data_IF_957658154041
#
_entry.id   IF_957658154041
#
_cell.length_a   1.000
_cell.length_b   1.000
_cell.length_c   1.000
_cell.angle_alpha   90.00
_cell.angle_beta   90.00
_cell.angle_gamma   90.00
#
_symmetry.space_group_name_H-M   'P 1'
#
loop_
_entity.id
_entity.type
_entity.pdbx_description
1 polymer ?
#
# COMPACT_ATOMS: atom_id res chain seq x y z
N UNK A 1 10.76 6.63 -48.45
CA UNK A 1 11.64 7.55 -47.43
C UNK A 1 10.56 6.33 -46.19
N UNK A 2 10.91 5.42 -45.33
CA UNK A 2 10.91 5.25 -44.19
C UNK A 2 10.66 5.41 -43.17
N UNK A 3 9.04 6.18 -42.43
CA UNK A 3 9.26 6.61 -41.23
C UNK A 3 10.00 5.90 -40.26
N UNK A 4 10.73 6.06 -39.24
CA UNK A 4 10.93 5.18 -38.14
C UNK A 4 10.18 5.88 -37.25
N UNK A 5 9.07 4.86 -36.80
CA UNK A 5 8.15 5.11 -35.59
C UNK A 5 9.79 5.05 -34.28
N UNK A 6 9.80 6.09 -33.55
CA UNK A 6 10.70 6.43 -32.20
C UNK A 6 9.40 5.50 -31.26
N UNK A 7 9.92 4.53 -31.28
CA UNK A 7 8.47 3.84 -29.92
C UNK A 7 9.27 4.34 -28.91
N UNK A 8 8.61 5.74 -27.66
CA UNK A 8 9.03 6.16 -26.97
C UNK A 8 9.22 5.31 -26.06
N UNK A 9 10.01 4.46 -25.11
CA UNK A 9 9.92 3.42 -23.79
C UNK A 9 10.04 4.12 -22.78
N UNK A 10 8.82 4.41 -22.47
CA UNK A 10 8.21 4.60 -20.88
C UNK A 10 8.22 3.33 -20.73
N UNK A 11 8.51 2.76 -20.19
CA UNK A 11 8.86 1.13 -19.35
C UNK A 11 9.44 1.04 -18.74
N UNK A 12 10.12 1.94 -17.72
CA UNK A 12 11.58 1.68 -16.49
C UNK A 12 11.08 2.07 -14.83
N UNK A 13 10.07 2.94 -14.80
CA UNK A 13 9.80 3.69 -13.35
C UNK A 13 8.58 3.29 -12.77
N UNK A 14 7.51 2.33 -13.41
CA UNK A 14 6.51 1.83 -12.96
C UNK A 14 6.57 0.42 -12.48
N UNK A 15 7.31 -0.67 -13.44
CA UNK A 15 7.96 -1.53 -13.10
C UNK A 15 7.97 -2.01 -11.85
N UNK A 16 8.84 -1.41 -11.69
CA UNK A 16 10.33 -1.85 -10.19
C UNK A 16 8.99 -0.98 -8.71
N UNK A 17 8.36 -0.42 -8.88
CA UNK A 17 7.53 -0.14 -7.97
C UNK A 17 6.50 -1.17 -7.62
N UNK A 18 5.71 -1.56 -9.01
CA UNK A 18 4.99 -2.38 -8.66
C UNK A 18 5.60 -4.34 -8.75
N UNK A 19 6.49 -4.16 -8.45
CA UNK A 19 7.15 -5.18 -8.46
C UNK A 19 8.04 -5.62 -7.15
N UNK A 20 8.61 -4.50 -6.42
CA UNK A 20 8.57 -4.31 -4.72
C UNK A 20 7.41 -4.95 -4.35
N UNK A 21 6.03 -3.70 -4.23
CA UNK A 21 4.72 -4.43 -3.97
C UNK A 21 4.01 -5.29 -3.77
N UNK A 22 4.32 -6.23 -4.84
CA UNK A 22 4.34 -7.41 -5.55
C UNK A 22 5.33 -8.65 -4.61
N UNK A 23 6.56 -8.18 -4.24
CA UNK A 23 7.67 -9.04 -3.59
C UNK A 23 6.72 -9.22 -2.03
N UNK A 24 6.49 -8.12 -1.22
CA UNK A 24 5.63 -7.85 0.44
C UNK A 24 4.95 -8.79 0.50
N UNK A 25 4.96 -9.11 1.62
CA UNK A 25 3.82 -9.90 2.87
C UNK A 25 2.94 -9.12 3.24
N UNK A 26 1.74 -9.16 3.39
CA UNK A 26 0.36 -8.58 3.21
C UNK A 26 -0.32 -9.74 4.50
N UNK A 27 -0.61 -8.54 5.78
CA UNK A 27 -1.55 -8.95 6.58
C UNK A 27 -3.19 -8.30 6.83
N UNK A 28 -3.96 -9.02 7.80
CA UNK A 28 -4.82 -7.89 8.05
C UNK A 28 -4.34 -7.27 9.29
N UNK A 29 -4.46 -6.46 9.69
CA UNK A 29 -4.12 -5.67 10.99
C UNK A 29 -5.34 -5.14 11.24
N UNK A 30 -5.54 -4.68 12.95
CA UNK A 30 -7.12 -3.49 13.04
C UNK A 30 -6.02 -2.56 14.13
N UNK A 31 -6.50 -1.06 13.76
CA UNK A 31 -5.99 -0.18 14.87
C UNK A 31 -7.18 0.47 15.23
N UNK A 32 -7.70 0.42 16.85
CA UNK A 32 -8.82 0.50 17.20
C UNK A 32 -10.01 -0.26 16.72
N UNK A 33 -10.78 0.44 16.05
CA UNK A 33 -11.98 -0.40 15.27
C UNK A 33 -11.83 -0.07 13.74
N UNK A 34 -10.71 0.57 13.08
CA UNK A 34 -10.74 0.19 11.88
C UNK A 34 -9.48 -0.68 11.18
N UNK A 35 -10.25 -1.59 10.43
CA UNK A 35 -9.35 -3.02 9.53
C UNK A 35 -8.77 -2.43 8.77
N UNK A 36 -7.64 -2.77 8.51
CA UNK A 36 -6.62 -2.62 7.81
C UNK A 36 -6.25 -3.80 6.70
N UNK A 37 -6.82 -3.82 5.72
CA UNK A 37 -6.34 -5.32 4.82
C UNK A 37 -5.17 -4.86 4.11
N UNK A 38 -4.25 -3.88 3.79
CA UNK A 38 -3.56 -3.54 2.75
C UNK A 38 -2.29 -3.09 4.06
N UNK A 39 -2.71 -4.02 5.40
CA UNK A 39 -0.91 -3.85 6.20
C UNK A 39 -0.16 -4.76 5.47
N UNK A 40 1.05 -4.34 5.16
CA UNK A 40 2.32 -5.17 5.02
C UNK A 40 3.57 -5.42 6.12
N UNK A 41 4.34 -6.56 5.58
CA UNK A 41 5.77 -6.34 6.67
C UNK A 41 6.54 -5.82 5.70
N UNK A 42 7.59 -4.66 6.34
CA UNK A 42 8.78 -4.24 5.06
C UNK A 42 9.50 -4.44 6.21
N UNK A 43 11.41 -5.42 6.01
CA UNK A 43 11.98 -5.55 6.87
C UNK A 43 13.00 -4.99 6.39
N UNK A 44 13.37 -4.02 5.56
CA UNK A 44 13.98 -3.02 4.98
C UNK A 44 13.55 -1.27 5.10
N UNK A 45 12.27 -1.79 5.43
CA UNK A 45 11.64 -0.06 6.42
C UNK A 45 12.40 -0.19 7.74
N UNK A 46 12.58 1.17 8.36
CA UNK A 46 13.21 1.19 9.67
C UNK A 46 12.24 1.45 10.94
N UNK A 47 11.30 2.25 10.08
CA UNK A 47 9.80 2.41 10.47
C UNK A 47 8.52 2.10 10.44
N UNK A 48 7.88 1.94 11.06
CA UNK A 48 6.25 2.04 10.60
C UNK A 48 5.72 3.08 9.75
N UNK A 49 4.78 2.57 8.80
CA UNK A 49 3.99 4.32 8.12
C UNK A 49 2.59 3.63 8.02
N UNK A 50 1.79 4.61 8.52
CA UNK A 50 0.44 4.95 7.89
C UNK A 50 0.09 6.29 6.98
N UNK A 51 -1.13 5.47 5.92
CA UNK A 51 -0.89 6.55 4.79
C UNK A 51 -2.07 7.31 5.44
N UNK A 52 -2.36 8.58 4.61
CA UNK A 52 -3.22 9.95 4.72
C UNK A 52 -4.95 8.77 5.26
N UNK A 53 -5.15 8.07 4.14
CA UNK A 53 -6.72 7.34 4.36
C UNK A 53 -6.25 6.55 6.05
N UNK A 54 -5.76 6.52 6.05
CA UNK A 54 -5.72 5.44 7.67
C UNK A 54 -5.74 6.79 8.64
N UNK A 55 -4.83 7.53 8.68
CA UNK A 55 -4.82 8.80 9.97
C UNK A 55 -6.56 9.49 9.95
N UNK A 56 -6.89 9.54 8.80
CA UNK A 56 -7.98 10.45 8.04
C UNK A 56 -9.40 9.75 8.56
N UNK A 57 -8.89 8.49 8.67
CA UNK A 57 -10.10 7.15 8.79
C UNK A 57 -10.37 7.21 10.68
N UNK A 58 -9.18 6.97 11.18
CA UNK A 58 -8.98 7.33 12.65
C UNK A 58 -9.08 8.16 13.46
N UNK A 59 -9.21 9.69 12.47
CA UNK A 59 -9.09 11.07 13.17
C UNK A 59 -8.41 11.21 13.89
N UNK A 60 -6.91 10.74 13.87
CA UNK A 60 -6.28 11.17 15.04
C UNK A 60 -5.30 12.34 14.80
N UNK A 61 -4.29 13.11 15.69
CA UNK A 61 -3.70 13.84 15.18
C UNK A 61 -2.24 13.19 16.25
N UNK A 62 -1.17 13.64 15.22
CA UNK A 62 0.04 13.30 15.53
C UNK A 62 0.24 13.96 17.02
N UNK A 63 1.13 12.65 17.66
CA UNK A 63 2.13 13.04 18.50
C UNK A 63 3.02 14.61 18.56
N UNK A 64 3.47 14.00 17.84
CA UNK A 64 4.76 14.93 17.61
C UNK A 64 4.90 15.32 15.62
N UNK A 65 4.91 16.94 15.35
CA UNK A 65 5.70 16.72 14.23
C UNK A 65 6.91 15.52 13.69
N UNK A 66 7.30 15.59 12.65
CA UNK A 66 8.38 14.66 12.38
C UNK A 66 9.41 15.80 12.01
N UNK A 67 10.84 15.30 11.60
CA UNK A 67 11.75 16.56 11.37
C UNK A 67 12.61 16.07 10.22
N UNK A 68 12.01 14.81 9.88
CA UNK A 68 13.10 14.40 8.46
C UNK A 68 12.51 14.17 7.09
N UNK A 69 13.56 14.02 5.91
CA UNK A 69 12.54 13.74 5.30
C UNK A 69 12.21 12.17 4.74
N UNK A 70 11.43 10.96 4.05
CA UNK A 70 11.84 10.14 4.12
C UNK A 70 12.25 9.76 2.60
N UNK A 71 13.76 8.68 2.53
CA UNK A 71 14.25 8.65 1.51
C UNK A 71 13.48 7.23 1.56
N UNK A 72 12.71 7.05 0.27
CA UNK A 72 12.14 5.64 0.15
C UNK A 72 12.56 5.08 -1.05
N UNK A 73 12.31 3.68 -1.61
CA UNK A 73 12.52 3.39 -3.11
C UNK A 73 10.84 3.89 -3.68
N UNK A 74 10.04 4.27 -2.98
CA UNK A 74 8.34 4.37 -3.59
C UNK A 74 8.36 6.16 -3.75
N UNK A 75 8.25 5.85 -5.46
CA UNK A 75 7.30 6.82 -6.16
C UNK A 75 6.37 8.10 -5.31
N UNK A 76 6.03 7.35 -4.40
CA UNK A 76 5.28 8.02 -3.41
C UNK A 76 4.86 8.59 -2.22
N UNK A 77 6.18 8.08 -1.58
CA UNK A 77 6.13 8.46 0.11
C UNK A 77 6.92 9.51 -0.20
N UNK A 78 7.10 10.87 -0.05
CA UNK A 78 7.76 12.39 -0.16
C UNK A 78 8.18 12.80 1.21
N UNK A 79 7.18 12.69 2.30
CA UNK A 79 7.39 13.39 3.41
C UNK A 79 6.47 12.53 4.34
N UNK A 80 7.53 12.47 5.33
CA UNK A 80 6.78 11.68 6.59
C UNK A 80 6.04 13.51 7.35
N UNK A 81 4.85 13.25 7.76
CA UNK A 81 4.31 14.24 8.46
C UNK A 81 3.78 14.85 9.79
N UNK A 82 4.53 13.22 10.49
CA UNK A 82 4.01 13.37 12.03
C UNK A 82 3.92 11.95 12.66
N UNK A 83 4.52 11.81 13.98
CA UNK A 83 4.81 10.60 14.68
C UNK A 83 3.28 10.02 15.57
N UNK A 84 3.10 8.51 15.12
CA UNK A 84 2.12 8.18 16.17
C UNK A 84 2.94 6.96 17.01
N UNK A 85 2.61 7.20 18.55
CA UNK A 85 3.45 6.66 19.26
C UNK A 85 2.79 5.64 20.04
N UNK A 86 3.33 4.32 20.48
CA UNK A 86 2.19 3.00 20.81
C UNK A 86 1.17 3.32 20.58
N UNK A 87 0.80 2.91 19.74
CA UNK A 87 -0.48 2.53 18.79
C UNK A 87 -0.23 1.32 18.70
N UNK A 88 -1.61 0.97 19.42
CA UNK A 88 -1.74 -0.85 19.92
C UNK A 88 -2.43 -1.14 17.89
N UNK A 89 -1.36 -2.57 17.82
CA UNK A 89 -1.64 -2.85 16.39
C UNK A 89 -2.46 -4.28 16.72
N UNK A 90 -3.26 -4.91 16.87
CA UNK A 90 -3.90 -6.03 16.57
C UNK A 90 -4.24 -6.82 15.19
N UNK A 91 -3.65 -8.49 15.24
CA UNK A 91 -3.60 -8.97 14.01
C UNK A 91 -4.10 -10.39 14.92
N UNK A 92 -4.85 -11.39 13.61
CA UNK A 92 -5.08 -12.80 14.35
C UNK A 92 -4.31 -13.81 14.06
N UNK A 93 -4.38 -14.53 14.87
CA UNK A 93 -3.05 -15.66 14.84
C UNK A 93 -3.93 -16.61 13.40
N UNK A 94 -3.36 -17.60 13.29
CA UNK A 94 -3.97 -18.84 12.12
C UNK A 94 -5.25 -19.26 13.11
N UNK A 95 -5.41 -19.11 14.17
CA UNK A 95 -6.27 -20.02 15.06
C UNK A 95 -7.69 -19.20 15.09
N UNK A 96 -7.40 -17.74 14.65
CA UNK A 96 -8.68 -16.71 14.97
C UNK A 96 -7.94 -16.03 16.22
N UNK A 97 -6.98 -16.22 17.01
CA UNK A 97 -6.81 -15.56 18.32
C UNK A 97 -6.52 -14.13 17.83
N UNK A 98 -6.87 -13.17 18.43
CA UNK A 98 -6.44 -11.87 18.33
C UNK A 98 -5.17 -11.37 19.40
N UNK A 99 -3.89 -11.01 18.91
CA UNK A 99 -2.61 -10.45 19.63
C UNK A 99 -2.20 -9.05 19.34
N UNK A 100 -2.36 -8.45 20.26
CA UNK A 100 -1.83 -7.04 20.24
C UNK A 100 -0.41 -6.55 20.59
N UNK A 101 0.13 -5.57 19.93
CA UNK A 101 1.36 -4.91 20.12
C UNK A 101 1.40 -4.13 19.46
N UNK A 102 1.99 -2.85 20.79
CA UNK A 102 2.35 -1.67 20.43
C UNK A 102 3.22 -1.43 19.36
N UNK A 103 3.33 -0.24 18.37
CA UNK A 103 4.10 0.33 17.06
C UNK A 103 4.19 1.43 16.92
N UNK A 104 4.93 2.02 16.53
CA UNK A 104 4.86 3.52 16.38
C UNK A 104 5.65 3.72 14.83
N UNK A 105 4.75 4.59 13.90
CA UNK A 105 5.14 4.53 13.12
C UNK A 105 4.53 6.40 12.76
N UNK A 106 5.16 6.76 11.39
CA UNK A 106 4.79 7.90 10.74
C UNK A 106 4.18 7.97 9.87
N UNK A 107 2.72 9.09 9.70
CA UNK A 107 1.80 9.25 8.52
C UNK A 107 3.04 9.51 7.38
N UNK A 108 2.19 8.76 5.99
CA UNK A 108 2.80 9.35 5.10
C UNK A 108 2.11 9.49 3.87
N UNK A 109 2.27 10.09 3.35
CA UNK A 109 1.32 10.38 1.95
C UNK A 109 1.93 9.43 0.80
N UNK A 110 0.94 8.94 0.11
CA UNK A 110 1.12 7.76 -0.42
C UNK A 110 -0.21 8.15 -2.11
N UNK A 111 -0.82 9.24 -1.86
CA UNK A 111 -1.94 9.41 -2.66
C UNK A 111 -3.26 7.81 -2.28
N UNK A 112 -2.55 7.01 -1.86
CA UNK A 112 -3.94 6.00 -1.94
C UNK A 112 -5.09 6.23 -1.45
N UNK A 113 -6.56 6.17 -1.60
CA UNK A 113 -7.65 6.40 -0.69
C UNK A 113 -8.19 4.95 -0.25
N UNK A 114 -7.17 4.39 -0.11
CA UNK A 114 -7.37 2.93 0.62
C UNK A 114 -6.32 3.12 2.15
N UNK A 115 -6.79 2.53 3.18
CA UNK A 115 -5.99 2.13 4.10
C UNK A 115 -5.02 1.43 4.79
N UNK A 116 -3.95 1.94 4.97
CA UNK A 116 -2.50 1.51 4.85
C UNK A 116 -1.62 1.45 5.44
N UNK A 117 -1.25 0.40 6.08
CA UNK A 117 -0.23 0.27 7.33
C UNK A 117 1.15 -0.46 6.93
N UNK A 118 2.52 -0.19 7.02
CA UNK A 118 3.41 -0.66 6.87
C UNK A 118 3.99 -0.89 8.13
N UNK A 119 4.27 -2.10 8.43
CA UNK A 119 4.87 -2.97 9.85
C UNK A 119 6.63 -2.98 9.05
N UNK A 120 7.25 -1.79 9.63
CA UNK A 120 8.76 -1.77 9.59
C UNK A 120 9.59 -2.78 10.45
N UNK A 121 10.63 -2.32 10.51
CA UNK A 121 11.62 -3.38 11.24
C UNK A 121 11.86 -3.25 12.54
N UNK A 122 11.60 -2.45 13.00
CA UNK A 122 11.38 -2.06 14.24
C UNK A 122 10.65 -2.88 14.91
N UNK A 123 9.06 -2.35 14.42
CA UNK A 123 8.05 -2.93 14.61
C UNK A 123 7.95 -4.99 14.85
N UNK A 124 8.72 -5.41 13.57
CA UNK A 124 9.23 -6.50 13.57
C UNK A 124 9.76 -6.87 14.74
N UNK A 125 11.20 -6.84 14.75
CA UNK A 125 12.16 -6.96 15.99
C UNK A 125 11.33 -6.89 17.08
N UNK A 126 10.46 -6.26 17.40
CA UNK A 126 9.72 -5.86 19.09
C UNK A 126 8.72 -6.96 19.47
N UNK A 127 8.29 -7.68 18.14
CA UNK A 127 7.72 -9.12 18.07
C UNK A 127 8.52 -10.27 17.95
N UNK A 128 9.90 -10.01 18.07
CA UNK A 128 10.74 -11.19 17.61
C UNK A 128 10.16 -12.27 16.15
N UNK A 129 9.43 -10.97 15.25
CA UNK A 129 9.08 -11.53 13.78
C UNK A 129 10.14 -12.16 13.25
N UNK A 130 9.50 -13.20 12.68
CA UNK A 130 10.14 -13.92 11.67
C UNK A 130 9.46 -14.15 9.92
N UNK A 131 9.87 -13.68 9.38
CA UNK A 131 8.94 -13.71 7.77
C UNK A 131 9.57 -15.13 7.04
N UNK A 132 8.60 -15.97 7.01
CA UNK A 132 8.45 -17.48 6.29
C UNK A 132 7.56 -17.30 4.82
N UNK A 133 7.92 -16.26 3.84
CA UNK A 133 7.27 -16.04 2.60
C UNK A 133 6.26 -17.08 1.68
N UNK A 134 7.65 -18.59 1.82
CA UNK A 134 7.38 -19.55 1.44
C UNK A 134 6.24 -20.10 1.85
N UNK A 135 5.92 -20.15 3.27
CA UNK A 135 4.54 -20.87 3.84
C UNK A 135 3.53 -20.02 3.98
N UNK A 136 3.57 -18.74 3.54
CA UNK A 136 3.01 -17.35 3.65
C UNK A 136 2.10 -17.11 5.64
N UNK A 137 3.62 -17.14 6.08
CA UNK A 137 3.40 -17.22 7.43
C UNK A 137 4.64 -16.08 7.94
N UNK A 138 4.13 -14.99 8.89
CA UNK A 138 4.71 -14.79 10.20
C UNK A 138 4.76 -15.02 11.33
N UNK A 139 5.78 -15.31 12.02
CA UNK A 139 6.00 -15.59 12.94
C UNK A 139 6.16 -14.62 14.08
N UNK A 140 5.52 -14.82 15.21
CA UNK A 140 5.99 -13.44 16.68
C UNK A 140 6.15 -14.74 17.50
N UNK A 141 6.67 -13.65 18.81
CA UNK A 141 6.95 -13.90 19.66
C UNK A 141 6.49 -12.68 20.63
N UNK A 142 5.42 -12.93 21.77
CA UNK A 142 5.25 -11.78 22.44
C UNK A 142 4.83 -12.16 23.94
N UNK A 143 5.10 -12.20 24.80
CA UNK A 143 5.14 -11.82 26.15
C UNK A 143 5.56 -13.32 26.32
N UNK A 144 6.30 -13.90 25.73
CA UNK A 144 7.05 -15.24 26.09
C UNK A 144 6.19 -16.43 24.97
N UNK A 145 4.61 -16.30 24.36
CA UNK A 145 3.72 -16.79 23.89
C UNK A 145 4.23 -16.84 22.40
N UNK A 146 4.65 -17.94 21.57
CA UNK A 146 4.77 -17.82 20.13
C UNK A 146 3.09 -17.86 19.56
N UNK A 147 3.05 -16.91 18.15
CA UNK A 147 2.09 -17.14 17.24
C UNK A 147 2.28 -17.14 16.05
N UNK A 148 1.58 -17.63 15.45
CA UNK A 148 2.05 -17.66 13.56
C UNK A 148 0.63 -17.43 13.06
N UNK A 149 1.02 -16.29 12.40
CA UNK A 149 -0.24 -15.09 11.72
C UNK A 149 0.03 -15.47 10.36
N UNK A 150 -1.20 -15.77 9.08
CA UNK A 150 -1.03 -15.88 8.37
C UNK A 150 -0.84 -14.45 7.63
N UNK A 151 0.20 -14.48 6.43
CA UNK A 151 0.11 -13.60 5.17
C UNK A 151 -0.31 -13.73 4.46
N UNK A 152 -0.33 -12.84 3.10
CA UNK A 152 -0.55 -13.09 1.69
C UNK A 152 0.14 -12.15 0.69
N UNK A 153 0.58 -12.66 -0.20
CA UNK A 153 1.13 -12.02 -1.50
C UNK A 153 0.40 -11.12 -2.69
N UNK A 154 0.26 -10.39 -3.05
CA UNK A 154 -0.32 -9.67 -4.01
C UNK A 154 -0.27 -10.06 -5.33
N UNK A 155 -0.69 -10.93 -5.99
CA UNK A 155 -0.34 -10.82 -7.67
C UNK A 155 0.03 -9.33 -8.05
N UNK A 156 0.89 -9.55 -9.41
CA UNK A 156 1.20 -8.30 -10.13
C UNK A 156 0.04 -7.21 -10.53
N UNK A 157 -0.27 -5.96 -10.78
CA UNK A 157 -1.60 -6.06 -11.45
C UNK A 157 -0.84 -5.96 -12.89
N UNK A 158 -1.47 -6.69 -13.75
CA UNK A 158 -1.37 -6.42 -15.16
C UNK A 158 -2.18 -5.67 -15.35
N UNK A 159 -1.47 -3.82 -16.12
CA UNK A 159 -2.71 -3.10 -16.49
C UNK A 159 -3.26 -3.90 -17.85
N UNK A 160 -4.04 -4.17 -18.06
CA UNK A 160 -4.46 -4.41 -19.65
C UNK A 160 -4.47 -3.14 -20.44
N UNK A 161 -3.95 -3.67 -21.25
CA UNK A 161 -3.78 -2.05 -22.25
C UNK A 161 -4.85 -1.67 -23.22
N UNK A 162 -5.97 -2.58 -22.75
CA UNK A 162 -7.53 -2.43 -23.68
C UNK A 162 -8.68 -2.04 -22.94
N UNK A 163 -8.47 -0.71 -22.15
CA UNK A 163 -9.36 0.09 -21.41
C UNK A 163 -9.59 1.23 -22.35
N UNK A 164 -9.23 1.38 -24.12
CA UNK A 164 -9.97 2.57 -24.98
C UNK A 164 -11.33 1.95 -25.21
N UNK A 165 -12.82 1.56 -24.77
CA UNK A 165 -13.71 1.70 -24.91
C UNK A 165 -14.50 2.63 -25.55
N UNK A 166 -14.42 3.27 -26.72
CA UNK A 166 -15.62 3.76 -27.53
C UNK A 166 -15.73 4.74 -27.29
N UNK A 167 -15.41 6.16 -27.20
CA UNK A 167 -16.19 7.51 -27.82
C UNK A 167 -16.05 7.29 -29.61
N UNK A 168 -16.40 6.04 -29.86
CA UNK A 168 -16.88 6.48 -31.57
C UNK A 168 -18.52 7.10 -31.95
N UNK A 169 -18.64 8.09 -31.75
CA UNK A 169 -19.63 8.71 -32.16
C UNK A 169 -19.03 9.14 -33.63
N UNK A 170 -19.27 8.43 -34.83
CA UNK A 170 -19.29 9.11 -35.99
C UNK A 170 -20.31 9.35 -36.59
N UNK A 171 -20.69 10.71 -37.17
CA UNK A 171 -21.98 10.98 -37.61
C UNK A 171 -21.87 10.70 -38.81
N UNK A 172 -23.00 9.78 -39.41
CA UNK A 172 -23.35 9.73 -40.74
C UNK A 172 -24.57 9.89 -40.89
N UNK A 173 -25.60 10.62 -41.10
CA UNK A 173 -27.14 10.36 -42.00
C UNK A 173 -27.11 12.12 -42.49
N UNK A 174 -26.75 12.42 -43.76
CA UNK A 174 -27.13 13.24 -44.92
C UNK A 174 -28.98 13.11 -44.80
N UNK A 175 -29.57 14.70 -44.57
CA UNK A 175 -31.45 14.55 -44.78
C UNK A 175 -31.52 16.10 -44.80
N UNK A 176 -31.85 15.66 -46.24
CA UNK A 176 -31.45 16.78 -47.49
C UNK A 176 -32.78 17.71 -47.34
N UNK A 177 -33.27 18.48 -47.87
CA UNK A 177 -34.31 19.74 -47.44
C UNK A 177 -35.38 20.25 -46.59
N UNK A 178 -35.06 21.92 -46.02
CA UNK A 178 -35.68 22.74 -47.26
C UNK A 178 -36.24 23.92 -46.14
N UNK A 179 -35.99 25.50 -46.66
CA UNK A 179 -36.16 26.93 -46.55
C UNK A 179 -36.31 27.45 -45.00
N UNK A 180 -36.39 28.38 -45.30
CA UNK A 180 -36.37 29.70 -45.61
C UNK A 180 -35.31 30.86 -45.04
N UNK A 181 -35.32 31.94 -45.31
CA UNK A 181 -35.57 32.86 -46.60
C UNK A 181 -34.96 33.98 -46.55
#
# INVERSE_FOLDING_TARGET
MRKMCQSHTVQKKESISDEWFSSLQYLNAKIDDLTISNSFLDSASEFGGANDATINALGWKADKPSDFAIKGNSKHITDSLGWFTDVPISIKDKDGKTVTATGNFTRIDNGEPEPMLCLGMTWIRKVQGVLDPNKNQFRMKLHGKAYIIPTFSKAPEVEDPDQTSTNSSSPNSEEDLKKSA
#
